data_IF_081880563912
#
_entry.id   IF_081880563912
#
_cell.length_a   1.000
_cell.length_b   1.000
_cell.length_c   1.000
_cell.angle_alpha   90.00
_cell.angle_beta   90.00
_cell.angle_gamma   90.00
#
_symmetry.space_group_name_H-M   'P 1'
#
loop_
_entity.id
_entity.type
_entity.pdbx_description
1 polymer ?
#
# COMPACT_ATOMS: atom_id res chain seq x y z
N UNK A 1 12.73 2.18 6.61
CA UNK A 1 12.51 1.03 5.64
C UNK A 1 11.85 -0.23 6.28
N UNK A 2 11.22 -0.50 5.34
CA UNK A 2 10.12 -1.90 5.61
C UNK A 2 11.38 -3.06 5.63
N UNK A 3 11.40 -3.37 4.74
CA UNK A 3 12.84 -4.59 4.60
C UNK A 3 13.45 -4.79 5.35
N UNK A 4 14.25 -3.72 5.72
CA UNK A 4 15.42 -3.59 6.86
C UNK A 4 14.93 -3.94 8.12
N UNK A 5 13.56 -3.21 8.59
CA UNK A 5 12.93 -3.90 9.99
C UNK A 5 11.90 -4.90 9.91
N UNK A 6 11.65 -5.41 9.13
CA UNK A 6 10.81 -6.05 9.21
C UNK A 6 11.28 -7.31 8.00
N UNK A 7 11.89 -8.61 8.89
CA UNK A 7 12.43 -9.63 8.08
C UNK A 7 11.57 -10.62 7.48
N UNK A 8 10.18 -10.29 7.63
CA UNK A 8 9.65 -11.02 6.71
C UNK A 8 8.57 -10.71 5.97
N UNK A 9 9.03 -9.19 5.42
CA UNK A 9 8.40 -8.38 4.20
C UNK A 9 8.89 -8.61 2.81
N UNK A 10 7.88 -8.47 2.15
CA UNK A 10 8.17 -8.97 0.66
C UNK A 10 8.03 -7.63 -0.25
N UNK A 11 8.59 -7.70 -1.22
CA UNK A 11 7.91 -6.26 -2.42
C UNK A 11 7.50 -7.17 -3.79
N UNK A 12 6.41 -6.65 -3.99
CA UNK A 12 5.81 -7.30 -5.12
C UNK A 12 5.70 -6.21 -6.38
N UNK A 13 6.50 -5.96 -6.69
CA UNK A 13 6.32 -4.96 -7.96
C UNK A 13 5.57 -5.38 -8.92
N UNK A 14 4.72 -4.36 -9.87
CA UNK A 14 3.52 -4.64 -10.01
C UNK A 14 3.34 -3.76 -11.75
N UNK A 15 2.76 -3.87 -13.11
CA UNK A 15 2.43 -3.05 -13.90
C UNK A 15 1.12 -3.16 -14.32
N UNK A 16 0.72 -4.55 -15.36
CA UNK A 16 -0.75 -4.80 -15.87
C UNK A 16 -0.39 -6.59 -14.78
N UNK A 17 0.52 -6.95 -14.74
CA UNK A 17 0.43 -8.48 -13.15
C UNK A 17 1.87 -7.89 -12.69
N UNK A 18 1.76 -8.90 -11.57
CA UNK A 18 3.35 -9.39 -10.66
C UNK A 18 4.29 -9.56 -11.48
N UNK A 19 5.45 -8.64 -11.46
CA UNK A 19 6.54 -8.64 -12.13
C UNK A 19 7.53 -9.44 -10.89
N UNK A 20 7.96 -10.50 -10.86
CA UNK A 20 9.08 -10.97 -9.74
C UNK A 20 10.36 -10.34 -9.88
N UNK A 21 10.51 -9.61 -8.56
CA UNK A 21 11.95 -9.15 -7.99
C UNK A 21 12.50 -9.18 -6.63
N UNK A 22 13.32 -9.39 -6.34
CA UNK A 22 13.97 -10.06 -5.22
C UNK A 22 15.09 -8.24 -4.90
N UNK A 23 13.97 -7.76 -4.00
CA UNK A 23 15.05 -6.63 -3.10
C UNK A 23 15.91 -7.00 -2.36
N UNK A 24 17.17 -6.44 -1.99
CA UNK A 24 18.16 -7.08 -0.80
C UNK A 24 18.29 -5.78 -0.24
N UNK A 25 17.67 -6.28 1.23
CA UNK A 25 17.66 -4.79 2.26
C UNK A 25 18.76 -4.31 3.02
N UNK A 26 20.01 -4.94 2.51
CA UNK A 26 21.27 -4.20 2.42
C UNK A 26 21.91 -3.50 1.42
N UNK A 27 21.01 -3.51 0.55
CA UNK A 27 21.23 -2.60 -0.98
C UNK A 27 21.20 -1.53 -0.73
N UNK A 28 21.77 -0.67 -1.11
CA UNK A 28 21.86 0.99 -1.31
C UNK A 28 20.27 1.30 -1.99
N UNK A 29 19.14 2.51 -1.08
CA UNK A 29 18.49 3.28 -2.25
C UNK A 29 18.49 3.18 -3.60
N UNK A 30 19.88 3.08 -4.36
CA UNK A 30 20.02 3.60 -5.50
C UNK A 30 20.44 2.06 -6.67
N UNK A 31 20.68 0.75 -5.53
CA UNK A 31 20.83 -0.35 -6.27
C UNK A 31 19.38 -0.63 -6.12
N UNK A 32 18.29 -0.57 -5.44
CA UNK A 32 17.27 -0.99 -5.56
C UNK A 32 16.35 -0.23 -6.55
N UNK A 33 16.52 1.07 -6.26
CA UNK A 33 16.07 2.20 -6.95
C UNK A 33 16.05 1.21 -8.66
N UNK A 34 17.46 1.25 -9.25
CA UNK A 34 18.36 0.67 -10.83
C UNK A 34 17.44 -0.80 -10.76
N UNK A 35 17.86 -1.18 -9.52
CA UNK A 35 16.41 -2.63 -10.33
C UNK A 35 14.95 -2.46 -10.36
N UNK A 36 14.16 -1.55 -9.96
CA UNK A 36 13.21 -1.56 -9.83
C UNK A 36 12.83 -1.09 -10.91
N UNK A 37 13.45 0.23 -11.59
CA UNK A 37 13.40 0.91 -13.30
C UNK A 37 13.60 -0.20 -14.28
N UNK A 38 14.33 -1.02 -14.34
CA UNK A 38 14.73 -1.77 -14.91
C UNK A 38 13.77 -2.73 -15.29
N UNK A 39 12.57 -3.40 -14.29
CA UNK A 39 11.08 -4.06 -14.48
C UNK A 39 10.89 -3.57 -15.73
N UNK A 40 9.98 -4.48 -16.71
CA UNK A 40 8.83 -4.37 -17.55
C UNK A 40 8.08 -2.86 -17.02
N UNK A 41 7.39 -2.23 -17.76
CA UNK A 41 6.46 -1.22 -17.73
C UNK A 41 5.25 -1.27 -18.29
N UNK A 42 3.90 -1.04 -18.05
CA UNK A 42 2.84 -1.55 -18.85
C UNK A 42 1.67 -0.16 -18.42
N UNK A 43 0.51 -1.15 -18.10
CA UNK A 43 -0.91 -0.49 -17.29
C UNK A 43 0.00 -0.48 -15.37
N UNK A 44 -1.42 0.41 -15.05
CA UNK A 44 -1.32 0.00 -13.57
C UNK A 44 -2.48 -1.02 -13.13
N UNK A 45 -2.69 -2.23 -12.43
CA UNK A 45 -3.15 -2.80 -12.35
C UNK A 45 -3.40 -3.13 -10.96
N UNK A 46 -3.89 -2.45 -9.48
CA UNK A 46 -3.74 -2.65 -8.08
C UNK A 46 -3.98 -3.97 -7.53
N UNK A 47 -5.45 -4.54 -8.59
CA UNK A 47 -5.50 -6.02 -7.71
C UNK A 47 -4.66 -7.05 -8.47
N UNK A 48 -3.64 -6.80 -9.07
CA UNK A 48 -2.83 -7.74 -9.49
C UNK A 48 -1.78 -8.13 -7.87
N UNK A 49 -1.35 -7.70 -7.61
CA UNK A 49 -0.34 -7.87 -5.81
C UNK A 49 -1.35 -8.50 -5.04
N UNK A 50 -2.66 -8.29 -4.93
CA UNK A 50 -3.55 -8.96 -4.28
C UNK A 50 -4.15 -10.24 -5.01
N UNK A 51 -4.49 -10.53 -5.81
CA UNK A 51 -4.52 -11.67 -6.84
C UNK A 51 -3.36 -13.00 -6.94
N UNK A 52 -2.32 -12.10 -6.56
CA UNK A 52 -1.22 -13.18 -6.40
C UNK A 52 -1.17 -13.15 -4.86
N UNK A 53 -1.73 -12.58 -4.15
CA UNK A 53 -1.42 -13.49 -2.48
C UNK A 53 -2.45 -13.88 -2.80
N UNK A 54 -3.51 -13.94 -3.43
CA UNK A 54 -4.64 -14.83 -2.98
C UNK A 54 -4.07 -16.05 -3.42
N UNK A 55 -3.90 -15.95 -4.75
CA UNK A 55 -3.60 -17.55 -5.35
C UNK A 55 -2.84 -18.15 -4.58
N UNK A 56 -1.65 -17.76 -3.88
CA UNK A 56 -0.13 -18.29 -3.02
C UNK A 56 -1.17 -18.32 -1.61
N UNK A 57 -2.37 -18.53 -1.29
CA UNK A 57 -2.24 -18.22 -0.29
C UNK A 57 -1.37 -17.37 0.55
N UNK A 58 -0.89 -16.39 0.55
CA UNK A 58 -0.12 -15.65 1.42
C UNK A 58 -0.96 -15.32 2.70
N UNK A 59 -0.36 -14.75 3.53
CA UNK A 59 -0.62 -14.13 5.11
C UNK A 59 0.23 -13.09 5.05
N UNK A 60 -0.72 -11.99 5.65
CA UNK A 60 0.27 -10.85 5.76
C UNK A 60 -0.26 -9.87 6.97
N UNK A 61 -0.07 -8.91 7.98
CA UNK A 61 -0.84 -8.51 9.07
C UNK A 61 -1.18 -6.83 8.17
N UNK A 62 -0.06 -6.84 7.56
CA UNK A 62 -0.30 -5.10 6.97
C UNK A 62 0.62 -5.32 5.43
N UNK A 63 -0.24 -4.74 4.24
CA UNK A 63 -0.30 -4.56 3.00
C UNK A 63 -0.06 -3.18 2.45
N UNK A 64 1.52 -2.53 2.02
CA UNK A 64 1.58 -1.03 1.91
C UNK A 64 1.04 -1.20 0.08
N UNK A 65 -0.22 -1.02 -0.16
CA UNK A 65 -0.03 -0.20 -2.04
C UNK A 65 0.83 0.77 -2.11
N UNK A 66 1.79 0.84 -3.03
CA UNK A 66 2.42 1.87 -3.58
C UNK A 66 1.81 2.60 -4.48
N UNK A 67 1.24 3.59 -5.10
CA UNK A 67 1.15 3.56 -6.22
C UNK A 67 0.51 5.55 -6.71
N UNK A 68 0.56 5.51 -8.00
CA UNK A 68 0.08 7.37 -7.92
C UNK A 68 -1.20 6.80 -8.47
N UNK A 69 -2.19 5.87 -8.27
CA UNK A 69 -3.37 5.85 -9.14
C UNK A 69 -4.58 5.76 -8.09
N UNK A 70 -5.13 7.08 -8.13
CA UNK A 70 -6.86 7.33 -7.31
C UNK A 70 -7.73 6.03 -7.53
N UNK A 71 -7.26 5.13 -8.60
CA UNK A 71 -8.31 3.96 -8.66
C UNK A 71 -8.59 3.20 -7.39
N UNK A 72 -8.00 3.46 -6.15
CA UNK A 72 -8.86 2.58 -5.05
C UNK A 72 -10.20 3.85 -4.43
N UNK A 73 -9.70 4.99 -4.33
CA UNK A 73 -10.85 6.09 -3.90
C UNK A 73 -12.40 6.24 -4.35
N UNK A 74 -12.64 5.57 -5.66
CA UNK A 74 -14.00 5.55 -6.52
C UNK A 74 -14.63 4.42 -6.33
N UNK A 75 -15.74 4.11 -5.58
CA UNK A 75 -16.43 2.47 -6.13
C UNK A 75 -17.18 2.83 -7.70
N UNK A 76 -17.00 3.27 -8.47
CA UNK A 76 -17.62 3.87 -8.89
C UNK A 76 -17.10 3.79 -10.55
N UNK A 77 -15.52 3.18 -10.50
CA UNK A 77 -14.37 3.02 -11.80
C UNK A 77 -14.14 1.26 -11.68
N UNK A 78 -14.47 0.49 -12.26
CA UNK A 78 -14.23 -0.78 -12.47
C UNK A 78 -12.23 -1.26 -11.52
N UNK A 79 -11.62 -0.90 -11.65
CA UNK A 79 -10.11 -1.11 -11.31
C UNK A 79 -10.34 -1.00 -9.58
N UNK A 80 -11.11 0.01 -9.12
CA UNK A 80 -11.31 0.15 -7.69
C UNK A 80 -12.05 -0.83 -7.32
N UNK A 81 -13.03 -1.39 -8.12
CA UNK A 81 -14.12 -2.46 -7.25
C UNK A 81 -13.45 -3.89 -7.68
N UNK A 82 -12.54 -4.22 -8.54
CA UNK A 82 -11.42 -5.10 -8.72
C UNK A 82 -10.43 -5.45 -7.51
N UNK A 83 -9.71 -3.95 -7.25
CA UNK A 83 -8.66 -4.33 -6.10
C UNK A 83 -9.50 -4.60 -4.59
N UNK A 84 -10.95 -3.86 -4.50
CA UNK A 84 -11.55 -4.16 -3.23
C UNK A 84 -12.02 -5.48 -3.37
N UNK A 85 -12.41 -6.33 -4.39
CA UNK A 85 -12.69 -7.54 -4.29
C UNK A 85 -11.91 -8.51 -4.10
N UNK A 86 -10.44 -8.32 -4.15
CA UNK A 86 -9.21 -8.96 -4.17
C UNK A 86 -8.65 -9.18 -2.83
N UNK A 87 -9.02 -7.86 -2.09
CA UNK A 87 -8.69 -7.59 -0.25
C UNK A 87 -9.73 -7.70 -0.07
N UNK A 88 -11.10 -8.23 -0.05
CA UNK A 88 -12.04 -8.93 0.40
C UNK A 88 -12.07 -10.43 0.76
N UNK A 89 -11.52 -11.03 -0.08
CA UNK A 89 -11.06 -12.24 -0.74
C UNK A 89 -10.08 -13.00 0.34
N UNK A 90 -8.67 -11.52 0.67
CA UNK A 90 -7.67 -11.82 1.10
C UNK A 90 -8.01 -11.74 3.21
N UNK A 91 -9.06 -10.35 3.41
CA UNK A 91 -9.30 -10.57 4.29
C UNK A 91 -10.33 -11.35 5.12
N UNK A 92 -11.19 -12.02 4.35
CA UNK A 92 -11.92 -13.37 4.61
C UNK A 92 -10.99 -14.76 5.40
N UNK A 93 -9.62 -15.09 4.79
CA UNK A 93 -8.70 -16.06 5.16
C UNK A 93 -8.19 -15.10 6.00
N UNK A 94 -7.97 -13.64 6.25
CA UNK A 94 -6.51 -13.32 7.30
C UNK A 94 -7.22 -11.55 8.06
N UNK A 95 -8.42 -12.03 8.61
CA UNK A 95 -8.99 -11.07 9.77
C UNK A 95 -8.85 -10.21 10.12
N UNK A 96 -6.91 -10.30 10.00
CA UNK A 96 -6.72 -8.97 11.16
C UNK A 96 -5.76 -8.31 10.16
N UNK A 97 -5.91 -8.88 8.78
CA UNK A 97 -5.00 -7.91 7.81
C UNK A 97 -5.30 -6.41 7.59
N UNK A 98 -4.54 -5.22 8.14
CA UNK A 98 -4.52 -4.26 7.05
C UNK A 98 -3.91 -3.76 5.96
N UNK A 99 -4.46 -3.00 5.10
CA UNK A 99 -4.15 -2.24 3.80
C UNK A 99 -4.13 -0.48 4.09
N UNK A 100 -2.73 -0.28 3.43
CA UNK A 100 -2.40 1.04 3.95
C UNK A 100 -2.27 1.27 1.63
N UNK A 101 -3.63 2.63 1.44
CA UNK A 101 -3.04 3.07 0.08
C UNK A 101 -1.99 4.47 0.21
N UNK A 102 -1.06 4.10 -0.39
CA UNK A 102 -0.13 5.37 -0.17
C UNK A 102 -0.18 6.02 -2.08
N UNK A 103 -0.33 6.95 -1.79
CA UNK A 103 -0.35 7.64 -3.14
C UNK A 103 0.68 8.73 -3.10
N UNK A 104 1.98 8.26 -4.32
CA UNK A 104 3.08 9.17 -4.12
C UNK A 104 3.16 10.18 -4.87
N UNK A 105 1.60 10.56 -5.55
CA UNK A 105 1.54 12.11 -5.96
C UNK A 105 1.15 12.79 -5.59
N UNK A 106 1.96 14.01 -5.51
CA UNK A 106 1.26 15.23 -4.51
C UNK A 106 0.01 16.19 -5.30
N UNK A 107 -0.87 15.21 -5.05
CA UNK A 107 -2.07 15.74 -5.41
C UNK A 107 -2.75 15.78 -3.86
N UNK A 108 -3.56 17.26 -3.82
CA UNK A 108 -3.97 17.33 -2.48
C UNK A 108 -4.43 16.75 -1.68
N UNK A 109 -4.14 16.87 -0.12
CA UNK A 109 -5.14 16.05 1.33
C UNK A 109 -6.52 15.50 0.84
N UNK A 110 -6.48 14.38 0.38
CA UNK A 110 -8.09 13.25 -0.06
C UNK A 110 -8.09 12.57 1.15
N UNK A 111 -9.04 12.97 1.61
CA UNK A 111 -9.94 12.14 2.86
C UNK A 111 -10.17 10.96 1.72
N UNK A 112 -10.00 9.93 2.32
CA UNK A 112 -10.35 8.54 1.80
C UNK A 112 -11.62 8.29 2.51
N UNK A 113 -12.64 7.32 2.34
CA UNK A 113 -13.58 6.98 2.86
C UNK A 113 -13.16 5.81 4.23
N UNK A 114 -13.00 6.37 5.51
CA UNK A 114 -12.84 5.74 6.44
C UNK A 114 -13.24 4.10 6.79
N UNK A 115 -12.79 3.43 6.84
CA UNK A 115 -12.71 2.23 7.01
C UNK A 115 -11.50 1.10 8.47
N UNK A 116 -12.06 0.65 8.55
CA UNK A 116 -11.11 0.30 10.00
C UNK A 116 -9.57 -0.71 9.72
N UNK A 117 -10.23 -1.70 8.71
CA UNK A 117 -8.55 -2.41 8.13
C UNK A 117 -8.15 -1.58 7.12
N UNK A 118 -8.66 -0.40 6.71
CA UNK A 118 -7.67 0.28 4.94
C UNK A 118 -7.41 1.81 5.91
N UNK A 119 -6.45 2.17 5.45
CA UNK A 119 -5.62 3.76 5.52
C UNK A 119 -5.34 3.95 4.62
N UNK A 120 -5.87 5.61 3.79
CA UNK A 120 -5.25 6.15 2.61
C UNK A 120 -4.68 7.23 3.13
N UNK A 121 -3.13 7.56 2.71
CA UNK A 121 -2.78 8.39 2.64
C UNK A 121 -1.55 9.22 1.45
N UNK A 122 -1.89 10.38 1.52
CA UNK A 122 -1.54 10.86 -0.18
C UNK A 122 -0.15 11.98 0.25
N UNK A 123 0.46 12.06 -0.72
CA UNK A 123 1.43 12.42 -0.49
C UNK A 123 3.03 11.13 0.11
N UNK A 124 4.57 11.49 0.14
CA UNK A 124 5.44 11.26 0.77
C UNK A 124 6.35 11.91 1.50
N UNK A 125 6.34 11.81 2.70
CA UNK A 125 6.86 12.57 3.98
C UNK A 125 7.32 12.09 5.28
N UNK A 126 8.46 11.56 6.00
CA UNK A 126 9.09 10.62 6.90
C UNK A 126 7.72 10.57 8.30
N UNK A 127 6.58 11.18 7.85
CA UNK A 127 5.33 11.17 9.02
C UNK A 127 4.59 9.75 8.44
N UNK A 128 4.52 9.73 7.33
CA UNK A 128 3.86 8.58 6.73
C UNK A 128 4.03 7.55 7.24
N UNK A 129 5.35 7.35 8.14
CA UNK A 129 6.03 6.03 8.82
C UNK A 129 5.23 5.84 9.92
N UNK A 130 5.30 7.16 10.59
CA UNK A 130 4.46 7.17 11.89
C UNK A 130 3.22 6.70 11.79
N UNK A 131 2.55 7.19 10.24
CA UNK A 131 0.79 6.85 10.57
C UNK A 131 0.88 5.45 10.54
N UNK A 132 1.69 4.84 9.64
CA UNK A 132 1.45 3.45 8.85
C UNK A 132 1.94 3.07 10.24
N UNK A 133 2.75 3.17 10.73
CA UNK A 133 3.08 2.04 12.52
C UNK A 133 2.13 1.83 13.41
N UNK A 134 1.26 3.51 13.58
CA UNK A 134 0.25 3.38 14.78
C UNK A 134 -0.78 2.58 14.15
N UNK A 135 -1.54 2.81 12.53
CA UNK A 135 -1.96 2.10 12.07
C UNK A 135 -2.10 0.45 12.12
N UNK A 136 -0.91 -0.29 12.11
CA UNK A 136 -0.14 -1.42 11.85
C UNK A 136 -0.83 -1.61 13.32
N UNK A 137 -0.29 -0.89 14.15
CA UNK A 137 0.06 -1.34 15.87
C UNK A 137 -1.91 -1.61 16.36
N UNK A 138 -3.06 -0.77 15.45
CA UNK A 138 -4.28 -0.89 15.92
C UNK A 138 -4.18 0.37 17.09
N UNK A 139 -3.22 1.25 16.90
CA UNK A 139 -3.43 2.51 17.74
C UNK A 139 -4.04 3.62 17.31
N UNK A 140 -4.42 3.37 15.90
CA UNK A 140 -5.09 4.68 15.52
C UNK A 140 -6.39 4.15 15.75
N UNK A 141 -7.59 5.36 16.34
CA UNK A 141 -8.79 5.74 16.44
C UNK A 141 -9.13 6.21 15.31
N UNK A 142 -10.55 6.24 14.94
CA UNK A 142 -10.59 6.96 13.97
C UNK A 142 -11.19 8.65 13.96
N UNK A 143 -10.81 9.22 15.03
CA UNK A 143 -10.83 10.55 15.46
C UNK A 143 -9.80 10.85 15.61
N UNK A 144 -8.45 9.86 14.98
CA UNK A 144 -7.30 10.52 15.44
C UNK A 144 -6.61 11.10 13.76
N UNK A 145 -7.53 10.77 12.61
CA UNK A 145 -7.17 10.73 11.22
C UNK A 145 -7.36 12.27 10.64
N UNK A 146 -7.90 13.09 11.44
CA UNK A 146 -7.85 14.45 11.05
C UNK A 146 -6.93 15.45 11.63
N UNK A 147 -6.17 15.28 12.59
CA UNK A 147 -4.59 15.98 13.07
C UNK A 147 -3.63 15.65 12.71
N UNK A 148 -3.31 14.73 12.00
CA UNK A 148 -1.87 14.25 11.76
C UNK A 148 -1.94 14.91 10.31
N UNK A 149 -2.72 14.83 9.46
CA UNK A 149 -2.34 15.75 8.19
C UNK A 149 -2.92 17.13 7.58
N UNK A 150 -3.50 17.92 8.85
CA UNK A 150 -3.79 18.58 8.90
C UNK A 150 -2.45 19.66 9.57
N UNK A 151 -1.32 19.21 10.50
CA UNK A 151 -0.23 19.51 10.80
C UNK A 151 0.86 19.81 9.36
N UNK A 152 0.33 19.18 8.93
CA UNK A 152 1.63 18.91 7.07
C UNK A 152 1.67 20.04 6.20
N UNK A 153 0.40 20.68 6.22
CA UNK A 153 0.06 21.93 5.55
C UNK A 153 0.59 23.52 5.77
N UNK A 154 1.73 23.63 6.60
CA UNK A 154 2.74 24.33 6.49
C UNK A 154 4.18 24.49 6.45
#
# INVERSE_FOLDING_TARGET
>A
CFLRTNRSAEVLPFSDDVVPAKLNPRDSVMTNAAKLAALPSGGTNCAAPLKEMNRRMAKGDLVVMVSDNESWMGAQHGRATSMMAEWETFRKRNPHARLVCLDIQPHGTTQAKERADILNIGGFSDQVFEIIAAFASGKLHPDHWVGVINQTAL
#
